data_IF_118510519042
#
_entry.id   IF_118510519042
#
_cell.length_a   1.000
_cell.length_b   1.000
_cell.length_c   1.000
_cell.angle_alpha   90.00
_cell.angle_beta   90.00
_cell.angle_gamma   90.00
#
_symmetry.space_group_name_H-M   'P 1'
#
loop_
_entity.id
_entity.type
_entity.pdbx_description
1 polymer ?
#
# COMPACT_ATOMS: atom_id res chain seq x y z
N UNK A 1 -18.47 1.07 5.35
CA UNK A 1 -17.98 1.17 6.86
C UNK A 1 -16.33 1.31 6.63
N UNK A 2 -15.69 0.40 6.28
CA UNK A 2 -14.64 0.34 5.96
C UNK A 2 -13.08 1.49 5.76
N UNK A 3 -13.92 2.37 4.34
CA UNK A 3 -13.57 3.19 3.62
C UNK A 3 -13.74 4.55 5.36
N UNK A 4 -14.83 4.75 5.56
CA UNK A 4 -14.96 5.65 6.38
C UNK A 4 -14.40 5.81 7.41
N UNK A 5 -13.59 4.41 8.24
CA UNK A 5 -12.95 4.11 8.98
C UNK A 5 -11.50 4.77 8.40
N UNK A 6 -11.19 4.31 7.63
CA UNK A 6 -10.03 5.03 6.70
C UNK A 6 -9.74 6.27 6.78
N UNK A 7 -10.87 6.91 5.88
CA UNK A 7 -11.40 8.51 6.46
C UNK A 7 -11.25 9.32 7.99
N UNK A 8 -11.74 8.31 8.54
CA UNK A 8 -11.72 9.12 9.97
C UNK A 8 -10.35 8.72 10.48
N UNK A 9 -9.51 7.90 10.29
CA UNK A 9 -8.15 7.72 10.85
C UNK A 9 -7.11 8.43 9.91
N UNK A 10 -7.11 8.97 8.55
CA UNK A 10 -6.62 9.99 7.90
C UNK A 10 -6.65 11.33 8.72
N UNK A 11 -8.25 11.63 8.68
CA UNK A 11 -8.32 12.71 9.59
C UNK A 11 -7.90 13.28 10.70
N UNK A 12 -7.56 11.83 11.68
CA UNK A 12 -7.22 12.25 13.07
C UNK A 12 -5.72 12.27 12.67
N UNK A 13 -4.56 12.41 11.76
CA UNK A 13 -3.12 12.76 11.54
C UNK A 13 -3.13 13.98 11.58
N UNK A 14 -1.93 14.77 12.15
CA UNK A 14 -1.42 15.85 12.04
C UNK A 14 -1.90 16.61 10.50
N UNK A 15 -2.14 18.03 10.57
CA UNK A 15 -2.43 18.52 9.50
C UNK A 15 -1.38 18.24 8.19
N UNK A 16 0.26 18.18 9.01
CA UNK A 16 1.75 17.66 8.22
C UNK A 16 1.69 16.49 7.90
N UNK A 17 1.19 15.77 8.24
CA UNK A 17 1.01 13.69 8.01
C UNK A 17 -0.10 13.81 6.89
N UNK A 18 -1.05 14.56 6.79
CA UNK A 18 -2.03 14.02 5.66
C UNK A 18 -1.56 13.58 4.43
N UNK A 19 -1.07 15.44 3.66
CA UNK A 19 -0.71 14.99 2.38
C UNK A 19 0.57 13.70 1.88
N UNK A 20 1.47 13.32 2.77
CA UNK A 20 2.38 12.59 2.43
C UNK A 20 2.00 11.01 2.65
N UNK A 21 0.77 10.67 3.46
CA UNK A 21 -0.51 9.67 3.87
C UNK A 21 -1.05 9.11 2.80
N UNK A 22 -2.23 10.87 1.99
CA UNK A 22 -2.75 10.31 0.87
C UNK A 22 -1.87 10.32 -0.21
N UNK A 23 -0.66 10.45 -0.72
CA UNK A 23 -0.08 10.57 -1.55
C UNK A 23 0.02 8.80 -1.85
N UNK A 24 0.77 8.49 -0.57
CA UNK A 24 0.80 6.91 -0.43
C UNK A 24 0.08 6.19 -0.63
N UNK A 25 -1.38 6.64 0.01
CA UNK A 25 -2.42 5.66 -0.68
C UNK A 25 -3.05 5.91 -2.42
N UNK A 26 -2.65 7.02 -2.81
CA UNK A 26 -3.10 7.02 -4.03
C UNK A 26 -2.24 6.37 -5.14
N UNK A 27 -0.57 6.79 -5.20
CA UNK A 27 0.49 5.90 -5.21
C UNK A 27 0.44 4.20 -5.26
N UNK A 28 -0.01 3.96 -4.31
CA UNK A 28 -0.23 2.42 -3.58
C UNK A 28 -1.57 1.87 -4.92
N UNK A 29 -2.87 2.76 -4.81
CA UNK A 29 -4.33 2.59 -5.50
C UNK A 29 -3.90 2.30 -7.33
N UNK A 30 -2.99 3.44 -7.55
CA UNK A 30 -2.11 3.02 -9.03
C UNK A 30 -1.46 2.22 -9.39
N UNK A 31 -0.80 1.72 -8.21
CA UNK A 31 0.09 0.39 -8.88
C UNK A 31 -1.29 -0.93 -8.93
N UNK A 32 -1.89 -0.80 -7.98
CA UNK A 32 -2.66 -2.03 -7.84
C UNK A 32 -3.84 -2.33 -9.35
N UNK A 33 -4.08 -1.10 -9.86
CA UNK A 33 -4.76 -0.63 -11.39
C UNK A 33 -3.59 -0.92 -11.93
N UNK A 34 -2.54 -0.72 -11.90
CA UNK A 34 -1.20 -1.16 -13.20
C UNK A 34 -1.28 -2.50 -13.11
N UNK A 35 -1.17 -3.38 -11.97
CA UNK A 35 -1.30 -4.77 -11.91
C UNK A 35 -2.62 -5.71 -12.40
N UNK A 36 -3.62 -4.62 -12.08
CA UNK A 36 -4.97 -4.92 -12.38
C UNK A 36 -5.31 -5.42 -13.80
N UNK A 37 -4.49 -3.89 -14.95
CA UNK A 37 -4.62 -3.54 -16.25
C UNK A 37 -3.15 -4.46 -17.04
N UNK A 38 -2.24 -5.18 -16.25
CA UNK A 38 -1.46 -5.80 -16.52
C UNK A 38 -1.81 -7.38 -16.76
N UNK A 39 -2.95 -7.98 -15.92
CA UNK A 39 -3.59 -8.82 -15.90
C UNK A 39 -2.24 -9.84 -15.36
N UNK A 40 -1.55 -9.29 -13.70
CA UNK A 40 -1.38 -9.31 -12.42
C UNK A 40 -2.03 -9.90 -11.53
N UNK A 41 -3.30 -9.77 -11.56
CA UNK A 41 -3.83 -9.45 -10.25
C UNK A 41 -5.45 -9.28 -11.10
N UNK A 42 -6.34 -9.86 -10.18
CA UNK A 42 -7.87 -9.86 -10.83
C UNK A 42 -8.30 -9.48 -9.38
N UNK A 43 -9.22 -8.60 -8.99
CA UNK A 43 -10.51 -8.02 -8.15
C UNK A 43 -11.64 -9.09 -8.41
N UNK A 44 -12.31 -9.83 -7.50
CA UNK A 44 -13.36 -10.15 -8.13
C UNK A 44 -14.95 -9.19 -8.15
N UNK A 45 -15.10 -8.57 -8.98
CA UNK A 45 -15.59 -8.32 -9.32
C UNK A 45 -15.63 -7.29 -10.40
N UNK A 46 -16.85 -6.78 -11.06
CA UNK A 46 -16.65 -5.59 -12.54
C UNK A 46 -16.12 -4.44 -11.85
N UNK A 47 -15.49 -4.29 -11.42
CA UNK A 47 -14.50 -3.06 -10.94
C UNK A 47 -13.01 -3.27 -11.18
N UNK A 48 -12.01 -1.90 -11.77
CA UNK A 48 -10.72 -2.08 -11.79
C UNK A 48 -10.37 -2.10 -10.51
N UNK A 49 -10.68 -1.38 -9.24
CA UNK A 49 -10.53 -1.12 -8.18
C UNK A 49 -11.09 -0.89 -7.28
N UNK A 50 -11.47 -2.48 -6.16
CA UNK A 50 -12.79 -2.24 -5.66
C UNK A 50 -12.74 -0.98 -4.43
N UNK A 51 -13.86 -0.50 -3.87
CA UNK A 51 -13.41 0.66 -2.71
C UNK A 51 -13.24 -0.11 -1.41
N UNK A 52 -13.10 -1.13 -1.41
CA UNK A 52 -12.59 -2.33 0.17
C UNK A 52 -10.53 -1.97 -0.14
N UNK A 53 -10.29 -1.84 -1.64
CA UNK A 53 -8.82 -2.47 -1.55
C UNK A 53 -8.16 -0.57 -1.60
N UNK A 54 -9.27 0.48 -1.98
CA UNK A 54 -8.58 1.64 -1.55
C UNK A 54 -8.69 2.04 -0.30
N UNK A 55 -9.66 1.68 0.79
CA UNK A 55 -9.38 1.57 1.98
C UNK A 55 -8.82 1.31 2.72
N UNK A 56 -7.98 0.14 2.03
CA UNK A 56 -6.79 -0.74 2.59
C UNK A 56 -5.58 0.13 2.14
N UNK A 57 -5.31 0.47 1.55
CA UNK A 57 -4.46 1.49 1.22
C UNK A 57 -4.35 2.66 1.84
N UNK A 58 -5.31 3.59 1.89
CA UNK A 58 -5.97 4.41 2.79
C UNK A 58 -5.21 4.15 4.28
N UNK A 59 -5.75 3.36 5.14
CA UNK A 59 -5.32 2.52 6.32
C UNK A 59 -3.78 2.49 6.63
N UNK A 60 -3.73 1.89 5.57
CA UNK A 60 -1.75 1.07 5.50
C UNK A 60 -1.16 2.73 5.67
N UNK A 61 -1.60 3.67 4.63
CA UNK A 61 -0.34 4.72 4.58
C UNK A 61 -0.36 5.99 5.60
N UNK A 62 -1.81 5.72 6.55
CA UNK A 62 -2.21 6.14 7.67
C UNK A 62 -1.27 5.76 8.91
N UNK A 63 -1.01 4.09 9.10
CA UNK A 63 -0.55 3.73 10.17
C UNK A 63 1.01 4.14 9.26
N UNK A 64 1.30 3.83 8.59
CA UNK A 64 2.41 4.14 7.66
C UNK A 64 3.34 5.16 7.82
N UNK A 65 2.75 6.26 7.81
CA UNK A 65 3.12 7.33 7.73
C UNK A 65 2.82 7.83 9.06
N UNK A 66 2.29 7.53 10.09
CA UNK A 66 2.47 7.72 11.55
C UNK A 66 3.94 6.65 11.99
N UNK A 67 3.96 5.66 11.81
CA UNK A 67 4.85 5.06 11.99
C UNK A 67 6.55 5.13 11.60
N UNK A 68 6.29 6.16 10.56
CA UNK A 68 7.68 6.14 9.99
C UNK A 68 8.31 7.65 10.87
N UNK A 69 7.10 8.67 11.11
CA UNK A 69 7.44 9.79 12.28
C UNK A 69 7.74 9.48 13.69
N UNK A 70 7.37 8.28 13.94
CA UNK A 70 7.46 7.99 15.35
C UNK A 70 8.28 7.06 16.10
N UNK A 71 8.59 6.06 15.05
CA UNK A 71 9.88 4.85 14.99
C UNK A 71 11.12 5.66 15.16
N UNK A 72 12.11 4.93 16.03
CA UNK A 72 13.23 5.37 16.26
C UNK A 72 14.24 4.36 14.67
N UNK A 73 13.40 3.69 14.39
CA UNK A 73 13.84 2.57 12.81
C UNK A 73 14.32 3.61 12.12
N UNK A 74 15.76 3.24 11.13
CA UNK A 74 15.72 4.27 10.32
C UNK A 74 14.82 3.64 9.11
N UNK A 75 15.07 4.01 8.19
CA UNK A 75 14.06 4.37 6.81
C UNK A 75 14.20 3.07 5.93
N UNK A 76 15.35 2.52 5.74
CA UNK A 76 15.51 1.39 5.16
C UNK A 76 15.32 0.09 6.26
N UNK A 77 14.75 0.33 7.60
CA UNK A 77 14.43 -0.85 8.14
C UNK A 77 12.78 -1.22 7.60
N UNK A 78 12.21 0.24 7.67
CA UNK A 78 10.94 0.62 7.52
C UNK A 78 10.74 0.11 5.92
N UNK A 79 11.18 1.01 4.77
CA UNK A 79 11.22 0.30 3.93
C UNK A 79 11.49 -1.55 3.39
N UNK A 80 12.45 -1.92 3.96
CA UNK A 80 12.17 -3.29 3.42
C UNK A 80 11.17 -4.75 4.58
N UNK A 81 10.57 -4.01 5.74
CA UNK A 81 9.43 -4.16 6.35
C UNK A 81 8.07 -4.12 5.69
N UNK A 82 7.75 -3.11 4.64
CA UNK A 82 6.65 -2.79 3.80
C UNK A 82 6.99 -3.84 2.71
N UNK A 83 7.94 -3.89 2.00
CA UNK A 83 8.39 -4.70 1.36
C UNK A 83 8.24 -6.24 1.51
N UNK A 84 8.40 -6.62 2.43
CA UNK A 84 7.65 -8.03 3.00
C UNK A 84 6.25 -8.09 2.58
N UNK A 85 6.14 -7.23 3.82
CA UNK A 85 4.43 -6.86 4.24
C UNK A 85 3.52 -6.88 3.05
N UNK A 86 3.65 -6.03 2.36
CA UNK A 86 3.31 -5.91 1.07
C UNK A 86 3.02 -7.48 0.14
N UNK A 87 3.77 -7.91 -0.01
CA UNK A 87 3.23 -9.04 -0.87
C UNK A 87 2.59 -10.20 0.26
N UNK A 88 3.05 -10.64 1.55
CA UNK A 88 2.07 -11.35 1.81
C UNK A 88 1.09 -10.81 2.52
N UNK A 89 0.20 -9.75 2.54
CA UNK A 89 -0.85 -9.18 2.85
C UNK A 89 -1.54 -9.46 1.07
N UNK A 90 -0.88 -9.63 -0.02
CA UNK A 90 -1.78 -10.12 -1.17
C UNK A 90 -2.02 -11.68 -1.03
N UNK A 91 -0.69 -12.21 -0.80
CA UNK A 91 -1.23 -13.81 -0.45
C UNK A 91 -2.40 -14.18 0.39
N UNK A 92 -2.35 -13.29 1.06
CA UNK A 92 -3.74 -13.54 1.77
C UNK A 92 -4.86 -12.90 1.53
N UNK A 93 -4.74 -12.34 0.92
CA UNK A 93 -6.08 -11.55 0.56
C UNK A 93 -6.55 -12.46 -0.36
N UNK A 94 -5.45 -13.28 -1.74
CA UNK A 94 -5.33 -14.17 -2.68
C UNK A 94 -6.23 -15.58 -1.91
N UNK A 95 -5.90 -16.06 -0.29
CA UNK A 95 -6.06 -16.87 0.13
C UNK A 95 -7.67 -16.82 0.60
N UNK A 96 -8.04 -15.46 1.20
CA UNK A 96 -9.35 -15.14 1.32
C UNK A 96 -10.23 -15.13 0.31
N UNK A 97 -9.98 -15.39 -0.79
CA UNK A 97 -10.60 -15.23 -2.11
C UNK A 97 -11.19 -14.12 -2.09
N UNK A 98 -10.43 -12.78 -1.81
CA UNK A 98 -10.97 -11.35 -1.89
C UNK A 98 -10.19 -11.01 -3.53
N UNK A 99 -9.11 -11.82 -3.89
CA UNK A 99 -8.85 -11.33 -5.32
C UNK A 99 -8.06 -12.71 -6.04
N UNK A 100 -7.45 -13.10 -7.07
CA UNK A 100 -6.40 -14.06 -7.80
C UNK A 100 -5.68 -13.36 -8.72
N UNK A 101 -4.22 -14.43 -8.14
CA UNK A 101 -3.14 -13.37 -9.33
C UNK A 101 -3.25 -14.88 -10.38
N UNK A 102 -3.30 -13.97 -11.48
CA UNK A 102 -3.62 -14.45 -12.93
C UNK A 102 -1.97 -15.27 -13.12
N UNK A 103 -1.09 -14.80 -12.91
CA UNK A 103 0.45 -15.26 -13.06
C UNK A 103 1.16 -16.13 -11.91
N UNK A 104 1.98 -17.45 -12.32
CA UNK A 104 2.60 -17.90 -10.95
C UNK A 104 3.00 -17.29 -9.92
N UNK A 105 2.67 -17.81 -8.84
CA UNK A 105 2.82 -17.01 -7.54
C UNK A 105 3.86 -16.51 -7.05
N UNK A 106 5.08 -17.30 -8.05
CA UNK A 106 6.43 -17.18 -7.70
C UNK A 106 6.73 -15.58 -8.41
N UNK A 107 6.08 -15.63 -9.68
CA UNK A 107 6.53 -14.17 -10.35
C UNK A 107 5.48 -13.36 -9.82
N UNK A 108 4.23 -13.12 -9.62
CA UNK A 108 3.30 -12.01 -8.96
C UNK A 108 4.21 -11.38 -7.30
N UNK A 109 4.69 -12.83 -7.25
CA UNK A 109 5.35 -12.53 -5.65
C UNK A 109 6.51 -11.19 -5.80
N UNK A 110 7.31 -11.98 -7.07
CA UNK A 110 8.02 -10.84 -7.44
C UNK A 110 8.11 -9.46 -7.55
N UNK A 111 7.16 -9.57 -8.66
CA UNK A 111 6.60 -8.16 -8.80
C UNK A 111 5.51 -7.36 -7.97
N UNK A 112 4.97 -7.66 -7.06
CA UNK A 112 4.91 -7.05 -6.15
C UNK A 112 6.02 -6.80 -4.81
N UNK A 113 7.05 -7.64 -4.35
CA UNK A 113 7.82 -6.88 -4.03
C UNK A 113 8.96 -5.88 -4.59
N UNK A 114 9.08 -5.81 -6.21
CA UNK A 114 9.43 -4.90 -6.73
C UNK A 114 8.21 -3.30 -6.60
N UNK A 115 7.46 -3.89 -6.75
CA UNK A 115 6.27 -2.45 -6.78
C UNK A 115 6.19 -2.03 -5.75
N UNK A 116 5.91 -2.41 -4.35
CA UNK A 116 6.76 -2.06 -3.08
C UNK A 116 7.83 -1.87 -2.39
N UNK A 117 9.22 -2.16 -3.11
CA UNK A 117 10.06 -2.07 -2.53
C UNK A 117 10.15 -0.06 -3.44
N UNK A 118 9.71 -0.18 -4.90
CA UNK A 118 10.04 0.99 -5.58
C UNK A 118 9.10 2.52 -4.82
N UNK A 119 7.84 2.03 -4.63
CA UNK A 119 6.67 2.73 -3.66
C UNK A 119 7.13 3.20 -2.74
N UNK A 120 7.41 2.13 -1.53
CA UNK A 120 8.21 2.89 -0.75
C UNK A 120 9.73 3.32 -0.31
N UNK A 121 10.45 2.96 -1.51
CA UNK A 121 11.97 4.09 -1.52
C UNK A 121 11.87 5.01 -1.96
N UNK A 122 10.34 5.74 -2.71
CA UNK A 122 9.93 6.58 -3.11
C UNK A 122 9.44 7.81 -1.94
N UNK A 123 8.22 7.20 -1.09
CA UNK A 123 7.89 7.48 0.02
C UNK A 123 8.88 8.10 0.69
N UNK A 124 9.96 7.20 1.38
CA UNK A 124 10.65 7.22 2.27
C UNK A 124 11.93 8.28 1.49
N UNK A 125 12.04 8.46 1.01
CA UNK A 125 13.08 9.41 -0.12
C UNK A 125 12.09 10.76 0.09
N UNK A 126 11.02 10.92 -0.24
CA UNK A 126 10.26 12.48 -0.11
C UNK A 126 9.47 12.76 1.11
N UNK A 127 9.84 12.12 2.03
CA UNK A 127 9.63 12.34 3.61
C UNK A 127 10.83 12.84 4.15
N UNK A 128 12.41 12.54 3.61
CA UNK A 128 13.50 12.67 3.55
C UNK A 128 13.73 14.07 3.62
N UNK A 129 14.10 15.45 4.69
CA UNK A 129 14.91 16.16 4.50
C UNK A 129 13.93 17.04 5.08
N UNK A 130 13.05 17.03 6.13
CA UNK A 130 12.78 18.21 7.00
C UNK A 130 13.84 18.95 7.87
N UNK A 131 14.87 19.85 6.83
CA UNK A 131 16.08 20.39 8.09
C UNK A 131 15.12 21.40 8.95
#
# INVERSE_FOLDING_TARGET
IWLTLAIFAWLRLPATSRPPALLLAAAGCGLDACWALAGLIDFRGDSLLPLWMVALWLMFAVVWTRLTRTATLPGWVLATAATVGGPVAYLIGARLGAMTLLVPTALGVAAMACGWLVLMLLFHLGMGRRK
#
